data_IF_599255572313
#
_entry.id   IF_599255572313
#
_cell.length_a   1.000
_cell.length_b   1.000
_cell.length_c   1.000
_cell.angle_alpha   90.00
_cell.angle_beta   90.00
_cell.angle_gamma   90.00
#
_symmetry.space_group_name_H-M   'P 1'
#
loop_
_entity.id
_entity.type
_entity.pdbx_description
1 polymer ?
#
# COMPACT_ATOMS: atom_id res chain seq x y z
N UNK A 1 0.49 22.08 -5.43
CA UNK A 1 -0.70 21.74 -5.49
C UNK A 1 -1.26 20.63 -5.60
N UNK A 2 -1.23 20.21 -7.18
CA UNK A 2 -1.05 18.88 -7.42
C UNK A 2 0.14 17.72 -6.85
N UNK A 3 1.44 18.45 -7.13
CA UNK A 3 2.71 17.42 -6.39
C UNK A 3 2.20 17.63 -5.38
N UNK A 4 1.86 18.08 -3.96
CA UNK A 4 1.76 17.76 -2.60
C UNK A 4 0.76 17.21 -2.34
N UNK A 5 -0.29 16.99 -2.63
CA UNK A 5 -1.24 16.32 -2.60
C UNK A 5 -0.80 14.91 -3.17
N UNK A 6 -0.46 14.59 -4.51
CA UNK A 6 0.31 13.41 -4.44
C UNK A 6 1.89 12.72 -3.77
N UNK A 7 2.13 13.84 -2.62
CA UNK A 7 3.45 13.56 -1.99
C UNK A 7 2.47 13.15 -0.97
N UNK A 8 1.48 13.84 -0.09
CA UNK A 8 0.61 13.35 1.09
C UNK A 8 0.45 11.73 0.77
N UNK A 9 -0.45 11.61 -0.23
CA UNK A 9 -1.03 10.38 -0.64
C UNK A 9 -0.53 9.23 -0.52
N UNK A 10 1.15 9.53 -0.72
CA UNK A 10 2.33 8.72 -0.89
C UNK A 10 2.75 8.58 0.46
N UNK A 11 2.94 9.60 0.98
CA UNK A 11 3.10 8.81 3.02
C UNK A 11 2.18 8.21 3.49
N UNK A 12 0.78 9.10 3.13
CA UNK A 12 -0.07 7.96 3.82
C UNK A 12 -0.28 6.32 3.63
N UNK A 13 0.37 5.79 2.38
CA UNK A 13 0.24 4.85 1.85
C UNK A 13 1.42 4.20 2.78
N UNK A 14 2.67 4.76 2.48
CA UNK A 14 4.10 4.34 3.42
C UNK A 14 3.87 3.88 4.62
N UNK A 15 3.35 4.86 5.29
CA UNK A 15 2.61 4.62 6.65
C UNK A 15 1.77 3.71 6.87
N UNK A 16 0.91 3.63 6.43
CA UNK A 16 -0.45 2.44 6.49
C UNK A 16 -0.06 1.35 5.92
N UNK A 17 1.25 0.95 5.13
CA UNK A 17 1.54 -0.14 5.38
C UNK A 17 2.84 -0.60 6.00
N UNK A 18 3.58 0.27 6.90
CA UNK A 18 4.26 -0.06 8.24
C UNK A 18 3.40 -0.64 9.10
N UNK A 19 2.27 0.64 9.22
CA UNK A 19 0.77 -0.28 10.62
C UNK A 19 0.87 -1.39 10.23
N UNK A 20 0.34 -1.89 8.97
CA UNK A 20 -0.75 -2.97 8.93
C UNK A 20 0.39 -4.31 8.54
N UNK A 21 1.90 -4.22 8.17
CA UNK A 21 2.64 -5.00 8.60
C UNK A 21 3.05 -5.39 9.83
N UNK A 22 3.59 -4.15 11.16
CA UNK A 22 3.55 -4.72 12.18
C UNK A 22 2.51 -4.98 13.53
N UNK A 23 0.93 -4.61 13.18
CA UNK A 23 -0.10 -4.63 13.83
C UNK A 23 -1.13 -5.89 13.08
N UNK A 24 -1.05 -5.76 11.88
CA UNK A 24 -2.10 -6.47 11.25
C UNK A 24 -3.35 -5.49 11.23
N UNK A 25 -4.25 -5.50 10.00
CA UNK A 25 -6.00 -4.78 10.23
C UNK A 25 -6.38 -4.57 11.48
N UNK A 26 -6.46 -5.69 12.11
CA UNK A 26 -7.38 -5.83 13.40
C UNK A 26 -6.64 -4.61 14.36
N UNK A 27 -5.68 -4.45 14.78
CA UNK A 27 -4.65 -3.73 15.68
C UNK A 27 -3.81 -3.10 14.77
N UNK A 28 -4.22 -2.15 13.63
CA UNK A 28 -3.75 -1.29 13.14
C UNK A 28 -4.95 0.05 13.19
N UNK A 29 -4.37 1.12 13.73
CA UNK A 29 -4.66 2.54 14.03
C UNK A 29 -4.71 3.45 13.02
N UNK A 30 -5.43 4.20 12.31
CA UNK A 30 -5.41 5.53 11.87
C UNK A 30 -5.19 6.72 12.48
N UNK A 31 -5.10 6.63 13.46
CA UNK A 31 -4.50 7.89 14.25
C UNK A 31 -2.53 7.71 14.36
N UNK A 32 -2.12 6.27 14.03
CA UNK A 32 -0.92 6.28 13.97
C UNK A 32 -0.69 6.49 12.70
N UNK A 33 -0.91 6.27 11.90
CA UNK A 33 -0.81 6.20 10.25
C UNK A 33 -0.40 7.44 10.59
N UNK A 34 -1.82 8.70 10.66
CA UNK A 34 -1.48 9.97 10.10
C UNK A 34 -0.65 10.40 10.90
N UNK A 35 -0.33 10.04 11.93
CA UNK A 35 0.60 11.03 12.88
C UNK A 35 2.06 10.34 11.96
N UNK A 36 2.75 9.68 11.65
CA UNK A 36 3.85 8.59 10.73
C UNK A 36 3.80 9.52 9.71
N UNK A 37 2.54 9.46 8.81
CA UNK A 37 2.44 9.94 7.49
C UNK A 37 3.22 11.79 7.34
N UNK A 38 2.96 12.03 8.85
CA UNK A 38 3.15 13.60 8.93
C UNK A 38 2.06 14.06 8.51
N UNK A 39 0.86 13.65 8.94
CA UNK A 39 -0.72 14.06 8.26
C UNK A 39 -1.68 13.99 8.90
N UNK A 40 -3.38 13.96 8.56
CA UNK A 40 -4.48 13.96 10.07
C UNK A 40 -5.11 12.95 9.10
N UNK A 41 -5.94 12.54 10.21
CA UNK A 41 -7.12 11.04 9.99
C UNK A 41 -7.89 12.16 8.56
N UNK A 42 -8.02 13.15 8.89
CA UNK A 42 -9.58 13.75 7.61
C UNK A 42 -8.72 13.31 6.03
N UNK A 43 -7.38 13.44 5.95
CA UNK A 43 -6.90 13.23 4.98
C UNK A 43 -6.71 11.85 4.46
N UNK A 44 -6.83 10.41 5.62
CA UNK A 44 -7.30 9.40 5.67
C UNK A 44 -8.20 8.84 4.61
N UNK A 45 -9.53 9.38 5.20
CA UNK A 45 -10.71 9.50 4.72
C UNK A 45 -11.44 10.29 3.17
N UNK A 46 -10.32 11.41 2.94
CA UNK A 46 -10.36 11.47 2.04
C UNK A 46 -9.93 11.37 0.85
N UNK A 47 -8.52 10.71 1.32
CA UNK A 47 -8.12 10.40 -0.03
C UNK A 47 -8.44 8.62 -0.29
N UNK A 48 -8.73 8.06 0.64
CA UNK A 48 -9.08 6.66 0.23
C UNK A 48 -10.47 5.83 0.92
N UNK A 49 -11.07 7.09 2.11
CA UNK A 49 -12.77 6.82 2.71
C UNK A 49 -12.59 5.79 3.93
N UNK A 50 -11.62 5.74 4.15
CA UNK A 50 -11.20 4.81 5.95
C UNK A 50 -10.24 3.73 5.88
N UNK A 51 -10.03 3.29 7.07
CA UNK A 51 -8.89 2.13 7.27
C UNK A 51 -9.10 0.69 6.32
N UNK A 52 -10.07 0.22 5.87
CA UNK A 52 -10.48 -1.08 5.01
C UNK A 52 -9.98 -0.41 4.07
N UNK A 53 -10.68 0.14 3.16
CA UNK A 53 -10.15 1.06 1.70
C UNK A 53 -8.69 1.26 1.36
N UNK A 54 -8.16 2.01 2.80
CA UNK A 54 -6.96 2.51 2.83
C UNK A 54 -5.94 0.78 2.94
N UNK A 55 -6.35 -0.43 3.74
CA UNK A 55 -5.83 -1.27 3.22
C UNK A 55 -6.16 -1.93 2.16
N UNK A 56 -7.21 -1.80 1.11
CA UNK A 56 -6.94 -2.15 0.25
C UNK A 56 -6.27 -1.58 -0.88
N UNK A 57 -6.29 -0.53 -0.52
CA UNK A 57 -5.33 0.52 -1.36
C UNK A 57 -3.87 0.29 -1.20
N UNK A 58 -3.59 -0.19 -0.15
CA UNK A 58 -1.95 -0.71 0.48
C UNK A 58 -1.47 -1.84 -0.71
N UNK A 59 -2.81 -2.93 -0.23
CA UNK A 59 -2.54 -4.80 -0.72
C UNK A 59 -2.59 -4.40 -2.27
N UNK A 60 -3.52 -3.51 -3.08
CA UNK A 60 -3.02 -3.26 -4.39
C UNK A 60 -1.55 -2.33 -5.23
N UNK A 61 -1.05 -1.88 -4.01
CA UNK A 61 -0.02 -1.30 -4.25
C UNK A 61 1.07 -2.39 -4.62
N UNK A 62 0.91 -3.44 -3.39
CA UNK A 62 1.67 -4.58 -3.49
C UNK A 62 1.31 -5.38 -4.07
N UNK A 63 0.54 -5.44 -4.34
CA UNK A 63 -0.08 -6.82 -5.99
C UNK A 63 0.48 -6.11 -7.25
N UNK A 64 0.33 -4.78 -7.62
CA UNK A 64 0.68 -4.16 -8.85
C UNK A 64 2.65 -3.88 -8.98
N UNK A 65 3.29 -3.79 -7.57
CA UNK A 65 4.91 -4.48 -7.80
C UNK A 65 5.13 -5.88 -7.93
N UNK A 66 4.35 -6.13 -7.09
CA UNK A 66 5.20 -8.01 -7.43
C UNK A 66 4.52 -8.55 -9.24
N UNK A 67 3.20 -8.11 -9.95
CA UNK A 67 2.96 -8.09 -11.07
C UNK A 67 3.95 -7.36 -11.86
N UNK A 68 4.81 -6.01 -11.95
CA UNK A 68 5.14 -5.60 -12.79
C UNK A 68 6.70 -6.22 -12.77
N UNK A 69 7.15 -6.32 -11.62
CA UNK A 69 8.38 -7.27 -11.11
C UNK A 69 7.97 -8.83 -11.39
N UNK A 70 7.42 -9.44 -12.15
CA UNK A 70 7.71 -10.80 -12.48
C UNK A 70 6.12 -10.69 -13.15
N UNK A 71 6.15 -10.51 -14.14
CA UNK A 71 4.67 -10.27 -15.60
C UNK A 71 4.69 -12.32 -15.35
N UNK A 72 3.45 -12.33 -15.82
CA UNK A 72 2.73 -13.11 -15.58
C UNK A 72 2.76 -13.18 -17.35
N UNK A 73 2.90 -14.74 -18.38
CA UNK A 73 3.38 -14.78 -19.30
C UNK A 73 2.33 -16.07 -19.38
N UNK A 74 1.50 -16.36 -20.11
CA UNK A 74 1.47 -18.27 -20.85
C UNK A 74 2.53 -18.75 -21.49
N UNK A 75 3.43 -18.36 -22.35
CA UNK A 75 4.82 -18.63 -22.77
C UNK A 75 5.71 -19.30 -22.18
N UNK A 76 6.14 -18.31 -20.69
CA UNK A 76 6.86 -18.81 -19.86
C UNK A 76 6.63 -18.61 -18.31
N UNK A 77 5.62 -20.13 -18.30
CA UNK A 77 5.31 -20.55 -16.30
C UNK A 77 6.20 -20.69 -15.62
N UNK A 78 7.13 -21.78 -15.96
CA UNK A 78 8.48 -21.77 -14.86
C UNK A 78 8.99 -20.96 -14.74
N UNK A 79 9.50 -19.90 -15.91
CA UNK A 79 10.02 -18.40 -15.58
C UNK A 79 9.46 -17.63 -14.57
N UNK A 80 7.95 -17.68 -14.62
CA UNK A 80 7.11 -16.60 -13.76
C UNK A 80 7.14 -17.39 -12.38
N UNK A 81 7.19 -18.62 -12.07
CA UNK A 81 7.10 -19.63 -11.07
C UNK A 81 8.77 -19.12 -10.47
N UNK A 82 9.84 -19.39 -10.87
CA UNK A 82 10.68 -18.82 -10.53
C UNK A 82 11.08 -17.47 -10.37
N UNK A 83 10.47 -16.51 -10.70
CA UNK A 83 10.51 -15.05 -10.30
C UNK A 83 10.36 -14.70 -9.05
N UNK A 84 8.99 -15.47 -8.62
CA UNK A 84 8.37 -15.43 -7.27
C UNK A 84 8.93 -16.03 -6.50
N UNK A 85 9.08 -16.85 -6.62
CA UNK A 85 10.53 -17.31 -5.55
C UNK A 85 11.45 -16.88 -4.98
N UNK A 86 12.03 -15.35 -5.58
CA UNK A 86 12.83 -14.97 -5.51
C UNK A 86 12.37 -13.69 -4.86
N UNK A 87 11.09 -13.41 -5.12
CA UNK A 87 10.76 -11.69 -4.59
C UNK A 87 10.40 -12.13 -2.60
#
# INVERSE_FOLDING_TARGET
>A
MVRDADATRQRLLDAALAEFAEHGIAGARVDRIAAQAESNKAQIYHYFGGKAQLFDAVYGSIVRRVVEATPITTDDLPGYAAGLARL
#
